data_IF_610942815933
#
_entry.id   IF_610942815933
#
_cell.length_a   1.000
_cell.length_b   1.000
_cell.length_c   1.000
_cell.angle_alpha   90.00
_cell.angle_beta   90.00
_cell.angle_gamma   90.00
#
_symmetry.space_group_name_H-M   'P 1'
#
loop_
_entity.id
_entity.type
_entity.pdbx_description
1 polymer ?
#
# COMPACT_ATOMS: atom_id res chain seq x y z
N UNK A 1 17.07 10.00 -3.43
CA UNK A 1 17.30 8.82 -4.41
C UNK A 1 18.70 8.95 -4.72
N UNK A 2 19.53 10.09 -5.12
CA UNK A 2 20.88 9.77 -5.24
C UNK A 2 22.08 8.96 -4.50
N UNK A 3 22.07 9.35 -3.29
CA UNK A 3 22.87 8.34 -1.91
C UNK A 3 22.51 6.86 -2.23
N UNK A 4 21.40 6.39 -2.35
CA UNK A 4 20.68 5.31 -2.12
C UNK A 4 21.15 4.61 -3.37
N UNK A 5 21.17 5.35 -4.86
CA UNK A 5 21.71 4.83 -6.30
C UNK A 5 22.82 4.71 -6.16
N UNK A 6 24.09 5.66 -5.99
CA UNK A 6 25.33 5.45 -5.88
C UNK A 6 25.62 3.97 -5.24
N UNK A 7 24.98 3.99 -4.04
CA UNK A 7 25.19 2.62 -3.22
C UNK A 7 25.35 1.39 -3.94
N UNK A 8 24.27 1.36 -4.01
CA UNK A 8 23.26 -0.21 -4.74
C UNK A 8 24.16 -0.41 -6.08
N UNK A 9 23.80 0.76 -6.95
CA UNK A 9 24.89 0.65 -8.41
C UNK A 9 26.06 0.89 -8.42
N UNK A 10 26.64 1.43 -7.80
CA UNK A 10 28.23 1.86 -7.90
C UNK A 10 29.11 1.51 -6.47
N UNK A 11 28.43 1.40 -5.47
CA UNK A 11 29.06 0.83 -4.32
C UNK A 11 30.06 1.84 -3.46
N UNK A 12 29.33 2.96 -3.98
CA UNK A 12 29.73 4.08 -3.36
C UNK A 12 29.07 4.96 -2.41
N UNK A 13 29.45 4.64 -1.07
CA UNK A 13 28.84 5.65 0.04
C UNK A 13 29.18 7.18 -0.03
N UNK A 14 28.45 8.06 -0.35
CA UNK A 14 28.19 9.49 -0.46
C UNK A 14 27.97 9.50 0.97
N UNK A 15 27.73 9.17 2.30
CA UNK A 15 27.40 9.82 3.67
C UNK A 15 29.02 10.17 3.85
N UNK A 16 29.77 9.32 3.77
CA UNK A 16 31.36 9.91 4.39
C UNK A 16 31.82 11.25 3.72
N UNK A 17 31.52 11.80 2.43
CA UNK A 17 31.27 13.42 2.21
C UNK A 17 30.85 14.71 2.38
N UNK A 18 31.46 15.33 3.23
CA UNK A 18 30.14 16.11 3.98
C UNK A 18 30.35 17.25 2.55
N UNK A 19 31.58 17.63 2.24
CA UNK A 19 31.25 18.46 1.56
C UNK A 19 30.77 18.41 0.31
N UNK A 20 30.88 17.17 -0.55
CA UNK A 20 30.19 16.65 -1.75
C UNK A 20 28.60 17.17 -1.07
N UNK A 21 27.87 16.26 0.00
CA UNK A 21 26.87 16.52 0.71
C UNK A 21 26.39 18.05 0.54
N UNK A 22 27.02 18.72 1.34
CA UNK A 22 26.50 20.10 1.27
C UNK A 22 26.70 20.77 0.44
N UNK A 23 27.28 20.90 -1.16
CA UNK A 23 27.58 21.25 -2.55
C UNK A 23 26.49 20.75 -3.56
N UNK A 24 25.73 19.41 -3.03
CA UNK A 24 24.62 18.51 -3.72
C UNK A 24 23.03 19.19 -2.85
N UNK A 25 23.06 19.82 -1.89
CA UNK A 25 22.46 20.05 -1.39
C UNK A 25 21.77 21.99 -1.62
N UNK A 26 22.79 22.62 -1.77
CA UNK A 26 22.75 23.69 -2.43
C UNK A 26 22.24 24.02 -3.78
N UNK A 27 23.03 22.78 -4.71
CA UNK A 27 22.50 22.97 -6.38
C UNK A 27 21.14 22.47 -6.31
N UNK A 28 20.30 21.72 -4.96
CA UNK A 28 18.88 21.52 -5.33
C UNK A 28 18.49 22.42 -4.59
N UNK A 29 18.75 23.55 -4.29
CA UNK A 29 17.81 24.61 -3.66
C UNK A 29 16.74 25.18 -4.50
N UNK A 30 16.67 25.12 -6.19
CA UNK A 30 15.56 25.90 -6.68
C UNK A 30 14.73 24.60 -7.36
N UNK A 31 15.25 22.97 -6.85
CA UNK A 31 14.40 21.92 -7.43
C UNK A 31 13.30 21.77 -6.92
N UNK A 32 11.83 22.09 -7.21
CA UNK A 32 10.87 21.75 -7.16
C UNK A 32 10.16 20.40 -7.81
N UNK A 33 10.41 19.30 -6.34
CA UNK A 33 9.65 18.07 -6.68
C UNK A 33 8.01 17.63 -7.55
N UNK A 34 8.23 17.42 -8.30
CA UNK A 34 7.00 17.15 -9.26
C UNK A 34 6.19 16.17 -8.04
N UNK A 35 5.30 16.64 -7.84
CA UNK A 35 3.86 16.64 -6.63
C UNK A 35 2.80 15.24 -7.46
N UNK A 36 3.25 14.27 -6.97
CA UNK A 36 2.13 13.42 -7.60
C UNK A 36 0.69 13.91 -8.23
N UNK A 37 -0.02 13.51 -8.66
CA UNK A 37 -1.28 14.39 -8.89
C UNK A 37 -2.13 13.46 -7.80
N UNK A 38 -3.11 14.49 -6.88
CA UNK A 38 -3.80 14.01 -6.13
C UNK A 38 -5.47 13.43 -6.52
N UNK A 39 -5.77 12.62 -6.07
CA UNK A 39 -6.76 11.27 -6.40
C UNK A 39 -7.99 12.94 -6.34
N UNK A 40 -8.92 13.22 -6.40
CA UNK A 40 -10.66 13.63 -6.24
C UNK A 40 -11.49 12.61 -5.44
N UNK A 41 -12.12 13.24 -4.48
CA UNK A 41 -13.39 11.91 -4.13
C UNK A 41 -13.93 11.70 -5.55
N UNK A 42 -14.30 12.39 -6.48
CA UNK A 42 -15.18 11.70 -7.92
C UNK A 42 -14.36 10.92 -8.68
N UNK A 43 -12.91 11.68 -9.02
CA UNK A 43 -12.35 10.02 -9.15
C UNK A 43 -12.06 9.26 -8.33
N UNK A 44 -11.92 8.95 -6.95
CA UNK A 44 -12.23 7.42 -6.39
C UNK A 44 -13.18 6.66 -6.77
N UNK A 45 -14.63 7.61 -6.27
CA UNK A 45 -15.77 7.02 -6.24
C UNK A 45 -15.76 6.98 -8.22
N UNK A 46 -15.51 7.00 -8.89
CA UNK A 46 -15.90 6.60 -10.38
C UNK A 46 -14.78 5.65 -10.68
N UNK A 47 -13.68 5.30 -10.34
CA UNK A 47 -12.80 4.41 -10.47
C UNK A 47 -13.49 2.88 -9.50
N UNK A 48 -13.92 3.17 -8.11
CA UNK A 48 -15.08 2.14 -7.53
C UNK A 48 -15.95 1.59 -7.91
N UNK A 49 -16.74 2.32 -9.13
CA UNK A 49 -17.59 1.98 -9.80
C UNK A 49 -17.64 1.87 -11.22
N UNK A 50 -17.31 2.16 -11.96
CA UNK A 50 -16.80 2.02 -13.14
C UNK A 50 -15.73 0.70 -13.44
N UNK A 51 -14.91 0.91 -12.51
CA UNK A 51 -13.33 0.07 -13.14
C UNK A 51 -14.08 -1.57 -12.97
N UNK A 52 -13.60 -2.31 -13.94
CA UNK A 52 -14.16 -3.86 -14.00
C UNK A 52 -13.18 -4.71 -13.14
N UNK A 53 -14.04 -5.73 -12.26
CA UNK A 53 -13.96 -6.17 -11.08
C UNK A 53 -12.70 -7.36 -11.29
N UNK A 54 -12.82 -8.07 -12.67
CA UNK A 54 -12.40 -8.84 -13.09
C UNK A 54 -10.28 -8.81 -12.86
N UNK A 55 -10.64 -6.98 -13.53
CA UNK A 55 -8.89 -6.83 -13.25
C UNK A 55 -8.45 -5.85 -12.38
N UNK A 56 -9.24 -5.31 -11.89
CA UNK A 56 -9.33 -4.38 -10.51
C UNK A 56 -9.66 -4.42 -9.06
N UNK A 57 -10.55 -5.20 -9.25
CA UNK A 57 -11.11 -5.66 -7.70
C UNK A 57 -9.26 -5.63 -6.28
N UNK A 58 -8.47 -6.00 -6.79
CA UNK A 58 -7.32 -6.44 -5.82
C UNK A 58 -6.83 -4.41 -5.39
N UNK A 59 -6.48 -3.84 -6.87
CA UNK A 59 -6.26 -2.45 -6.36
C UNK A 59 -7.69 -2.02 -6.07
N UNK A 60 -8.60 -1.70 -6.29
CA UNK A 60 -10.11 -1.07 -5.44
C UNK A 60 -9.78 -1.32 -4.34
N UNK A 61 -9.71 -2.69 -3.83
CA UNK A 61 -9.63 -3.30 -1.80
C UNK A 61 -8.57 -2.44 -1.71
N UNK A 62 -6.98 -2.24 -2.01
CA UNK A 62 -6.34 -1.75 -1.82
C UNK A 62 -6.50 -0.23 -1.47
N UNK A 63 -7.24 0.54 -2.43
CA UNK A 63 -8.01 1.97 -2.57
C UNK A 63 -8.37 1.72 -1.50
N UNK A 64 -9.72 1.27 -1.02
CA UNK A 64 -10.36 1.05 0.05
C UNK A 64 -9.71 1.24 1.19
N UNK A 65 -8.75 0.47 0.97
CA UNK A 65 -8.18 0.03 2.39
C UNK A 65 -6.66 1.51 2.88
N UNK A 66 -6.47 1.77 2.02
CA UNK A 66 -5.11 2.83 1.95
C UNK A 66 -6.27 4.61 2.33
N UNK A 67 -7.12 4.63 1.83
CA UNK A 67 -7.99 5.92 2.01
C UNK A 67 -8.80 5.50 2.83
N UNK A 68 -9.58 4.69 4.13
CA UNK A 68 -10.59 4.51 4.83
C UNK A 68 -8.95 4.39 5.83
N UNK A 69 -7.96 3.25 6.51
CA UNK A 69 -7.26 3.02 7.06
C UNK A 69 -6.07 4.12 6.94
N UNK A 70 -5.74 5.18 5.35
CA UNK A 70 -4.85 5.87 6.13
C UNK A 70 -3.69 4.79 5.87
N UNK A 71 -3.63 3.69 5.41
CA UNK A 71 -2.54 2.51 5.13
C UNK A 71 -1.09 3.15 4.58
N UNK A 72 0.04 3.09 5.00
CA UNK A 72 1.00 3.39 3.97
C UNK A 72 1.21 1.65 3.48
N UNK A 73 2.04 1.68 2.22
CA UNK A 73 2.31 0.84 1.38
C UNK A 73 2.48 -0.42 2.02
N UNK A 74 3.64 -0.13 2.95
CA UNK A 74 4.39 -1.56 4.00
C UNK A 74 2.88 -2.31 4.39
N UNK A 75 2.20 -1.06 5.12
CA UNK A 75 1.13 -1.41 5.51
C UNK A 75 0.38 -2.21 5.07
N UNK A 76 -0.23 -2.26 3.80
CA UNK A 76 -0.75 -2.76 2.78
C UNK A 76 -0.23 -4.11 2.31
N UNK A 77 0.83 -4.17 2.25
CA UNK A 77 1.09 -5.23 2.25
C UNK A 77 1.31 -6.27 3.09
N UNK A 78 1.78 -6.03 4.12
CA UNK A 78 1.73 -6.69 5.05
C UNK A 78 0.69 -7.68 5.91
N UNK A 79 -0.81 -6.72 5.94
CA UNK A 79 -2.18 -6.83 6.03
C UNK A 79 -2.75 -8.52 5.59
N UNK A 80 -3.01 -9.50 6.65
CA UNK A 80 -2.66 -10.86 6.27
C UNK A 80 -4.61 -10.87 5.96
N UNK A 81 -4.86 -12.22 5.71
CA UNK A 81 -6.74 -12.44 6.02
C UNK A 81 -6.57 -12.79 7.90
N UNK A 82 -5.54 -13.17 8.01
CA UNK A 82 -5.92 -13.22 9.97
C UNK A 82 -6.06 -12.12 10.47
N UNK A 83 -5.52 -10.73 10.08
CA UNK A 83 -5.58 -9.32 10.44
C UNK A 83 -7.03 -9.02 10.15
N UNK A 84 -8.08 -9.52 9.68
CA UNK A 84 -9.25 -8.92 9.37
C UNK A 84 -9.95 -9.81 9.84
N UNK A 85 -11.65 -9.43 11.01
CA UNK A 85 -12.57 -9.66 11.16
C UNK A 85 -14.07 -9.31 11.04
N UNK A 86 -14.39 -10.35 10.88
CA UNK A 86 -15.97 -10.11 10.02
C UNK A 86 -17.04 -9.74 11.15
N UNK A 87 -17.68 -8.47 11.21
CA UNK A 87 -18.60 -8.83 12.18
C UNK A 87 -20.24 -8.20 11.37
N UNK A 88 -21.01 -8.82 10.92
CA UNK A 88 -21.75 -8.67 10.51
C UNK A 88 -22.20 -7.98 9.10
N UNK A 89 -22.54 -6.60 9.45
CA UNK A 89 -22.41 -5.55 8.45
C UNK A 89 -21.12 -4.95 8.55
N UNK A 90 -20.48 -4.86 9.08
CA UNK A 90 -18.40 -4.29 9.38
C UNK A 90 -17.50 -5.30 9.12
N UNK A 91 -16.29 -5.02 8.46
CA UNK A 91 -15.39 -5.38 8.64
C UNK A 91 -14.57 -4.46 9.83
N UNK A 92 -13.77 -5.51 10.72
CA UNK A 92 -12.56 -4.27 11.06
C UNK A 92 -11.32 -5.46 10.84
N UNK A 93 -10.59 -3.97 10.11
CA UNK A 93 -9.13 -4.38 9.77
C UNK A 93 -7.70 -3.99 10.74
N UNK A 94 -7.51 -5.30 11.26
CA UNK A 94 -5.76 -4.86 12.29
C UNK A 94 -4.99 -4.72 11.35
N UNK A 95 -3.98 -3.71 11.78
CA UNK A 95 -2.64 -2.52 11.00
C UNK A 95 -1.72 -3.95 11.58
N UNK A 96 -0.82 -4.83 11.25
CA UNK A 96 0.10 -5.31 11.68
C UNK A 96 1.15 -4.00 11.92
N UNK A 97 2.13 -4.08 13.06
CA UNK A 97 3.00 -3.25 13.52
C UNK A 97 3.95 -2.74 12.54
N UNK A 98 4.10 -1.61 12.35
CA UNK A 98 5.21 -0.70 11.60
C UNK A 98 6.26 -0.64 12.91
N UNK A 99 7.55 0.11 12.02
CA UNK A 99 8.64 0.74 12.89
C UNK A 99 8.34 1.23 13.94
N UNK A 100 7.21 1.64 14.43
CA UNK A 100 7.07 2.58 15.27
C UNK A 100 6.37 2.42 16.12
N UNK A 101 6.10 0.94 16.40
CA UNK A 101 4.81 0.10 17.74
C UNK A 101 3.58 0.74 18.20
N UNK A 102 3.02 1.13 17.32
CA UNK A 102 1.19 1.75 17.67
C UNK A 102 0.73 0.97 16.51
N UNK A 103 -0.14 -0.21 17.10
CA UNK A 103 -0.51 -1.29 16.35
C UNK A 103 -1.69 -0.36 16.36
N UNK A 104 -3.22 -0.29 15.49
CA UNK A 104 -4.44 0.63 14.87
C UNK A 104 -4.94 -0.41 14.62
N UNK A 105 -6.19 -0.32 13.93
CA UNK A 105 -7.30 -0.69 13.51
C UNK A 105 -7.94 -0.16 12.90
N UNK A 106 -8.94 -0.01 11.92
CA UNK A 106 -9.72 0.86 11.12
C UNK A 106 -11.23 -0.14 10.71
N UNK A 107 -12.67 0.35 10.55
CA UNK A 107 -13.42 -0.10 10.04
C UNK A 107 -13.65 0.17 8.17
N UNK A 108 -14.34 -1.07 7.98
CA UNK A 108 -14.38 -0.88 6.78
C UNK A 108 -16.31 -1.18 6.94
N UNK A 109 -17.49 -0.20 6.48
CA UNK A 109 -18.68 -0.63 6.40
C UNK A 109 -19.39 0.10 5.29
N UNK A 110 -20.51 0.15 5.28
CA UNK A 110 -21.73 0.69 4.53
C UNK A 110 -21.13 -0.17 2.73
N UNK A 111 -21.62 0.70 1.68
CA UNK A 111 -21.73 0.28 0.43
C UNK A 111 -19.96 -0.31 -0.29
N UNK A 112 -18.69 -0.08 0.07
CA UNK A 112 -17.87 -0.05 0.29
C UNK A 112 -17.96 -1.63 0.07
N UNK A 113 -18.29 -1.81 1.60
CA UNK A 113 -18.43 -3.46 1.92
C UNK A 113 -18.56 -4.75 0.56
N UNK A 114 -19.65 -3.76 -0.69
CA UNK A 114 -19.77 -4.63 -1.83
C UNK A 114 -18.43 -4.99 -3.01
N UNK A 115 -17.28 -4.49 -2.31
CA UNK A 115 -16.07 -4.23 -3.08
C UNK A 115 -15.45 -5.31 -2.37
N UNK A 116 -15.32 -5.06 -1.21
CA UNK A 116 -14.35 -5.71 -0.15
C UNK A 116 -14.79 -7.32 -0.06
N UNK A 117 -15.95 -7.45 0.58
CA UNK A 117 -16.29 -9.07 0.66
C UNK A 117 -15.96 -9.92 -0.52
N UNK A 118 -16.03 -10.04 -1.82
CA UNK A 118 -16.18 -10.91 -2.73
C UNK A 118 -14.44 -11.33 -2.81
N UNK A 119 -13.26 -9.97 -2.53
CA UNK A 119 -12.04 -10.62 -2.34
C UNK A 119 -11.46 -11.72 -1.82
N UNK A 120 -11.64 -11.73 -0.68
CA UNK A 120 -11.32 -12.72 0.40
C UNK A 120 -11.63 -13.75 -0.19
N UNK A 121 -12.79 -14.78 -0.56
CA UNK A 121 -13.33 -16.30 -0.97
C UNK A 121 -11.99 -16.42 -2.19
N UNK A 122 -11.49 -15.45 -2.77
CA UNK A 122 -10.90 -15.39 -4.11
C UNK A 122 -9.18 -15.31 -3.51
N UNK A 123 -8.49 -15.07 -2.39
CA UNK A 123 -7.74 -15.04 -1.83
C UNK A 123 -7.91 -16.27 -0.91
N UNK A 124 -8.22 -16.83 -0.54
CA UNK A 124 -8.78 -18.31 -0.07
C UNK A 124 -8.11 -19.35 -1.25
N UNK A 125 -8.92 -19.37 -2.57
CA UNK A 125 -8.51 -19.87 -3.07
C UNK A 125 -7.56 -20.14 -3.89
N UNK A 126 -6.70 -19.59 -3.75
CA UNK A 126 -5.41 -19.30 -4.60
C UNK A 126 -4.11 -19.50 -4.00
N UNK A 127 -4.68 -19.36 -2.13
CA UNK A 127 -3.35 -20.12 -1.08
C UNK A 127 -3.27 -21.45 -1.42
N UNK A 128 -4.49 -22.46 -2.01
CA UNK A 128 -4.44 -23.44 -1.60
C UNK A 128 -4.28 -24.54 -3.17
N UNK A 129 -4.27 -23.42 -4.25
CA UNK A 129 -3.16 -23.34 -5.52
C UNK A 129 -2.08 -23.59 -5.68
N UNK A 130 -1.49 -22.33 -4.55
CA UNK A 130 -0.08 -22.37 -4.31
C UNK A 130 0.46 -23.60 -3.58
N UNK A 131 0.05 -23.75 -2.62
CA UNK A 131 0.59 -24.95 -1.52
C UNK A 131 0.60 -26.41 -2.53
N UNK A 132 -0.31 -26.46 -3.53
CA UNK A 132 -0.17 -27.71 -4.25
C UNK A 132 0.84 -27.59 -4.82
N UNK A 133 1.58 -26.71 -5.68
CA UNK A 133 2.37 -26.13 -6.65
C UNK A 133 4.06 -26.08 -5.85
N UNK A 134 3.86 -26.43 -4.74
CA UNK A 134 5.33 -26.55 -4.02
C UNK A 134 5.97 -27.81 -4.05
N UNK A 135 5.25 -28.42 -4.24
CA UNK A 135 5.77 -30.11 -3.37
C UNK A 135 5.59 -30.77 -4.83
N UNK A 136 6.21 -30.37 -5.97
CA UNK A 136 6.50 -31.04 -7.00
C UNK A 136 7.76 -30.36 -7.44
#
# INVERSE_FOLDING_TARGET
>A
MIKSMLKIRNNVDISEYPKLNAFLKRQSDSFTTKKSKILTSSEVERFLNEAPDDRYLATKVALIFGVVGACRREELANITLKDIEAHGKMLLIKVPNTKNKIPRSFVVEGDILRIVRPFFPKLSKREVYSSSNRNK
#
